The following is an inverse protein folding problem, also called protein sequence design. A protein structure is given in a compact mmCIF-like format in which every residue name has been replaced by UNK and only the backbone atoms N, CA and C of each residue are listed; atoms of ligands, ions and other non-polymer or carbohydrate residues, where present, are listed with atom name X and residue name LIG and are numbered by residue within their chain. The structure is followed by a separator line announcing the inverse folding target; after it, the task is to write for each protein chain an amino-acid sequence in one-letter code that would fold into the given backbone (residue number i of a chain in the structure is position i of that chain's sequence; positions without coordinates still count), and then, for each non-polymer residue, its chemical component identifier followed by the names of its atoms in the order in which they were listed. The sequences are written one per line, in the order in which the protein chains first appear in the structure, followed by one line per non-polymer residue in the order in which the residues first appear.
data_IF_814334773589
#
_entry.id   IF_814334773589
#
_cell.length_a   1.000
_cell.length_b   1.000
_cell.length_c   1.000
_cell.angle_alpha   90.00
_cell.angle_beta   90.00
_cell.angle_gamma   90.00
#
_symmetry.space_group_name_H-M   'P 1'
#
loop_
_entity.id
_entity.type
_entity.pdbx_description
1 polymer ?
#
# COMPACT_ATOMS: atom_id res chain seq x y z
N UNK A 1 22.66 -17.39 31.83
CA UNK A 1 22.95 -15.73 31.74
C UNK A 1 23.44 -15.12 33.23
N UNK A 2 22.80 -15.45 34.19
CA UNK A 2 23.67 -14.77 35.63
C UNK A 2 24.57 -15.74 36.14
N UNK A 3 24.39 -16.54 35.81
CA UNK A 3 25.39 -17.89 36.35
C UNK A 3 26.52 -17.80 35.32
N UNK A 4 26.62 -17.38 34.05
CA UNK A 4 27.32 -17.21 33.06
C UNK A 4 28.48 -15.87 33.19
N UNK A 5 28.10 -15.07 34.07
CA UNK A 5 28.96 -13.35 34.31
C UNK A 5 28.58 -12.80 33.07
N UNK A 6 27.71 -12.84 32.33
CA UNK A 6 27.33 -11.94 31.27
C UNK A 6 27.03 -10.72 31.61
N UNK A 7 27.87 -9.75 30.95
CA UNK A 7 28.18 -8.30 31.46
C UNK A 7 26.61 -7.41 30.75
N UNK A 8 25.96 -6.91 31.56
CA UNK A 8 24.97 -6.16 31.21
C UNK A 8 25.19 -4.76 31.38
N UNK A 9 25.07 -3.93 29.71
CA UNK A 9 24.79 -2.89 29.56
C UNK A 9 22.96 -1.83 29.65
N UNK A 10 23.13 -1.01 31.12
CA UNK A 10 21.75 -0.21 30.58
C UNK A 10 21.92 0.64 30.02
N UNK A 11 20.94 0.60 28.84
CA UNK A 11 20.47 1.87 27.97
C UNK A 11 19.58 2.83 29.14
N UNK A 12 20.55 3.78 28.73
CA UNK A 12 19.47 5.06 29.41
C UNK A 12 19.05 5.53 28.05
N UNK A 13 17.40 5.39 28.81
CA UNK A 13 16.88 6.28 27.29
C UNK A 13 15.99 7.30 27.96
N UNK A 14 15.48 8.42 27.38
CA UNK A 14 14.58 9.90 27.96
C UNK A 14 13.39 9.42 28.03
N UNK A 15 13.19 9.97 28.93
CA UNK A 15 11.35 9.79 29.04
C UNK A 15 10.25 10.62 28.04
N UNK A 16 11.39 11.49 27.64
CA UNK A 16 10.94 12.66 26.38
C UNK A 16 10.82 11.26 24.87
N UNK A 17 11.83 10.32 24.84
CA UNK A 17 12.21 9.92 23.60
C UNK A 17 10.91 8.82 23.55
N UNK A 18 10.03 8.43 24.20
CA UNK A 18 8.66 7.60 24.68
C UNK A 18 7.34 8.54 24.47
N UNK A 19 6.21 8.06 23.66
CA UNK A 19 4.84 8.09 24.19
C UNK A 19 4.23 6.94 24.29
N UNK A 20 2.97 7.51 25.51
CA UNK A 20 2.51 6.45 25.97
C UNK A 20 1.28 6.26 25.09
N UNK A 21 1.29 5.02 24.26
CA UNK A 21 0.18 5.02 23.48
C UNK A 21 -1.15 3.46 24.28
N UNK A 22 -1.34 3.87 25.19
CA UNK A 22 -1.96 1.83 26.15
C UNK A 22 -2.93 1.64 25.77
N UNK A 23 -3.82 2.77 24.99
CA UNK A 23 -5.40 2.40 24.73
C UNK A 23 -5.56 3.07 22.87
N UNK A 24 -6.33 2.70 22.24
CA UNK A 24 -6.48 2.98 20.86
C UNK A 24 -6.42 4.47 20.46
N UNK A 25 -7.14 5.39 21.12
CA UNK A 25 -7.45 6.90 20.95
C UNK A 25 -5.87 7.30 21.39
N UNK A 26 -5.41 7.30 22.58
CA UNK A 26 -3.64 6.92 22.55
C UNK A 26 -3.02 7.06 21.49
N UNK A 27 -2.89 6.26 20.52
CA UNK A 27 -2.35 5.85 19.77
C UNK A 27 -2.71 6.41 17.94
N UNK A 28 -3.61 6.53 17.52
CA UNK A 28 -4.33 7.56 16.90
C UNK A 28 -3.92 8.87 16.90
N UNK A 29 -4.37 9.53 17.86
CA UNK A 29 -3.93 10.82 18.49
C UNK A 29 -2.32 10.96 18.19
N UNK A 30 -1.29 9.82 18.73
CA UNK A 30 0.02 10.05 18.57
C UNK A 30 0.06 9.75 17.30
N UNK A 31 -0.21 9.25 16.17
CA UNK A 31 0.24 8.82 14.87
C UNK A 31 -0.81 10.13 14.23
N UNK A 32 -1.61 10.82 14.59
CA UNK A 32 -2.00 11.97 14.01
C UNK A 32 -0.86 13.45 14.21
N UNK A 33 0.05 13.24 15.19
CA UNK A 33 0.89 13.96 15.94
C UNK A 33 1.82 14.12 15.15
N UNK A 34 2.57 12.90 14.24
CA UNK A 34 3.71 12.19 13.71
C UNK A 34 3.57 12.95 12.16
N UNK A 35 1.92 12.60 11.63
CA UNK A 35 2.09 13.65 10.84
C UNK A 35 1.46 14.88 10.92
N UNK A 36 1.67 15.56 11.36
CA UNK A 36 1.35 17.07 11.28
C UNK A 36 2.50 17.96 12.12
N UNK A 37 3.16 17.25 13.54
CA UNK A 37 4.26 17.74 13.95
C UNK A 37 5.58 16.88 13.89
N UNK A 38 6.03 17.16 12.54
CA UNK A 38 7.22 16.44 11.81
C UNK A 38 9.01 17.14 12.97
N UNK A 39 8.69 18.43 13.30
CA UNK A 39 9.48 19.07 14.10
C UNK A 39 9.86 18.13 15.37
N UNK A 40 8.74 17.91 16.46
CA UNK A 40 8.96 17.02 17.80
C UNK A 40 9.08 15.67 17.52
N UNK A 41 8.57 15.25 16.26
CA UNK A 41 8.38 13.72 15.55
C UNK A 41 9.36 13.63 14.39
N UNK A 42 10.99 13.39 14.26
CA UNK A 42 11.20 13.32 13.01
C UNK A 42 11.24 11.90 12.55
N UNK A 43 9.79 12.02 11.12
CA UNK A 43 9.24 11.01 10.68
C UNK A 43 10.71 10.56 9.20
N UNK A 44 11.09 9.32 9.49
CA UNK A 44 11.98 9.11 8.37
C UNK A 44 11.03 8.87 7.03
N UNK A 45 11.53 9.67 6.10
CA UNK A 45 10.80 9.66 4.97
C UNK A 45 11.21 8.40 3.73
N UNK A 46 10.10 7.33 3.66
CA UNK A 46 10.14 6.34 3.16
C UNK A 46 9.39 6.60 1.63
N UNK A 47 9.97 4.91 0.62
CA UNK A 47 10.02 4.99 -0.70
C UNK A 47 8.38 3.86 -0.89
N UNK A 48 7.37 4.52 -1.35
CA UNK A 48 6.11 2.91 -1.60
C UNK A 48 6.30 3.10 -2.98
N UNK A 49 5.92 1.53 -3.14
CA UNK A 49 6.20 1.09 -4.55
C UNK A 49 4.70 0.18 -4.40
N UNK A 50 3.81 1.40 -5.39
CA UNK A 50 2.36 0.75 -5.32
C UNK A 50 1.84 0.19 -6.75
N UNK A 51 1.30 -1.22 -6.99
CA UNK A 51 1.02 -1.76 -7.87
C UNK A 51 -0.75 -0.90 -8.36
N UNK A 52 -0.63 -1.18 -9.76
CA UNK A 52 -1.28 0.26 -10.25
C UNK A 52 -3.00 -1.00 -10.06
N UNK A 53 -3.07 -2.35 -11.12
CA UNK A 53 -4.49 -2.95 -11.72
C UNK A 53 -4.69 -3.72 -10.14
N UNK A 54 -6.28 -3.74 -9.99
CA UNK A 54 -6.64 -4.37 -8.93
C UNK A 54 -5.80 -3.68 -7.69
N UNK A 55 -5.32 -2.73 -7.68
CA UNK A 55 -4.56 -1.95 -6.29
C UNK A 55 -4.80 -0.77 -5.74
N UNK A 56 -5.11 0.34 -6.92
CA UNK A 56 -5.65 1.81 -7.06
C UNK A 56 -6.69 1.90 -8.08
N UNK A 57 -6.62 0.85 -9.02
CA UNK A 57 -7.85 0.62 -9.83
C UNK A 57 -7.97 -0.29 -9.93
N UNK A 58 -9.68 -0.68 -10.33
CA UNK A 58 -10.06 -2.10 -10.83
C UNK A 58 -9.41 -2.28 -11.78
N UNK A 59 -9.57 -3.84 -11.93
CA UNK A 59 -9.70 -3.96 -13.08
C UNK A 59 -10.80 -3.90 -14.20
N UNK A 60 -10.37 -3.91 -15.38
CA UNK A 60 -11.23 -3.29 -16.18
C UNK A 60 -12.55 -3.63 -16.96
N UNK A 61 -13.80 -3.20 -16.89
CA UNK A 61 -15.11 -3.60 -16.77
C UNK A 61 -15.32 -4.42 -18.08
N UNK A 62 -14.89 -3.90 -19.10
CA UNK A 62 -14.46 -4.04 -20.14
C UNK A 62 -13.46 -4.86 -20.75
N UNK A 63 -13.30 -6.30 -21.01
CA UNK A 63 -12.00 -6.66 -21.73
C UNK A 63 -11.13 -6.19 -22.20
N UNK A 64 -9.37 -5.67 -21.98
CA UNK A 64 -8.75 -4.70 -22.99
C UNK A 64 -8.82 -3.71 -22.60
N UNK A 65 -9.92 -2.49 -21.99
CA UNK A 65 -10.43 -1.74 -22.54
C UNK A 65 -9.88 -0.99 -20.75
N UNK A 66 -8.29 -0.20 -20.86
CA UNK A 66 -8.21 0.26 -19.27
C UNK A 66 -8.42 1.74 -19.02
N UNK A 67 -9.51 2.26 -19.79
CA UNK A 67 -10.66 3.82 -20.11
C UNK A 67 -11.58 3.08 -18.60
N UNK A 68 -11.94 2.18 -18.59
CA UNK A 68 -13.38 1.58 -17.87
C UNK A 68 -12.62 1.03 -16.62
N UNK A 69 -11.44 0.97 -16.43
CA UNK A 69 -11.42 0.73 -14.81
C UNK A 69 -11.75 1.96 -13.50
N UNK A 70 -11.92 1.58 -12.64
CA UNK A 70 -12.99 2.42 -11.29
C UNK A 70 -11.68 2.39 -10.10
N UNK A 71 -11.30 3.82 -9.71
CA UNK A 71 -10.22 3.97 -8.52
C UNK A 71 -10.65 3.16 -6.91
N UNK A 72 -9.88 2.86 -6.51
CA UNK A 72 -9.61 2.32 -5.34
C UNK A 72 -9.60 3.40 -4.51
N UNK A 73 -11.18 4.19 -3.74
CA UNK A 73 -10.66 5.63 -3.17
C UNK A 73 -9.64 5.36 -1.89
N UNK A 74 -9.97 4.24 -1.32
CA UNK A 74 -8.77 4.08 0.38
C UNK A 74 -7.88 4.20 -0.18
N UNK A 75 -7.35 2.66 -1.25
CA UNK A 75 -5.69 3.26 -1.15
C UNK A 75 -5.11 4.43 -2.04
N UNK A 76 -6.01 5.12 -3.41
CA UNK A 76 -5.87 6.22 -3.73
C UNK A 76 -5.61 7.46 -2.52
N UNK A 77 -6.84 7.55 -1.71
CA UNK A 77 -6.05 8.48 -0.40
C UNK A 77 -5.24 8.05 0.67
N UNK A 78 -4.50 6.69 0.88
CA UNK A 78 -3.59 6.64 1.38
C UNK A 78 -2.18 7.17 0.76
N UNK A 79 -2.40 7.00 -1.06
CA UNK A 79 -1.03 7.34 -2.12
C UNK A 79 -1.22 8.81 -1.69
N UNK A 80 -2.16 9.83 -1.61
CA UNK A 80 -1.77 11.30 -1.51
C UNK A 80 -1.62 11.51 -0.29
N UNK A 81 -2.21 11.41 1.09
CA UNK A 81 -1.71 11.11 2.16
C UNK A 81 0.11 10.87 2.35
N UNK A 82 0.59 9.97 1.85
CA UNK A 82 1.84 9.98 1.95
C UNK A 82 2.54 10.66 1.22
N UNK A 83 2.07 11.08 -0.28
CA UNK A 83 2.95 11.59 -0.77
C UNK A 83 2.71 13.17 -0.25
N UNK A 84 1.74 13.76 0.40
CA UNK A 84 1.23 14.71 1.16
C UNK A 84 1.97 15.06 2.44
N UNK A 85 2.92 13.94 3.10
CA UNK A 85 3.51 14.27 3.95
C UNK A 85 4.85 13.71 3.59
N UNK A 86 5.43 14.06 2.56
CA UNK A 86 6.86 13.59 1.55
C UNK A 86 7.19 12.71 1.62
N UNK A 87 6.53 11.64 1.71
CA UNK A 87 7.36 9.73 1.01
C UNK A 87 7.51 10.07 -0.71
N UNK A 88 8.17 9.38 -0.84
CA UNK A 88 8.18 9.07 -2.25
C UNK A 88 7.62 7.64 -2.74
N UNK A 89 6.76 8.60 -3.70
CA UNK A 89 5.78 7.30 -4.39
C UNK A 89 6.61 6.90 -5.58
N UNK A 90 6.44 5.68 -5.68
CA UNK A 90 6.38 4.87 -7.46
C UNK A 90 5.21 4.43 -7.41
N UNK A 91 4.72 4.19 -8.87
CA UNK A 91 4.02 3.16 -9.48
C UNK A 91 4.33 2.30 -10.48
N UNK A 92 4.58 0.78 -9.90
CA UNK A 92 4.97 0.01 -10.69
C UNK A 92 3.86 -1.23 -11.51
N UNK A 93 3.90 -1.18 -12.77
CA UNK A 93 2.89 -1.80 -13.15
C UNK A 93 2.95 -3.25 -14.18
N UNK A 94 2.27 -4.20 -14.28
CA UNK A 94 2.19 -5.37 -15.41
C UNK A 94 1.20 -5.37 -16.19
N UNK A 95 0.84 -4.00 -16.35
CA UNK A 95 -0.38 -3.32 -17.27
C UNK A 95 0.27 -4.37 -18.65
N UNK A 96 -0.89 -5.11 -19.07
CA UNK A 96 -0.35 -5.52 -20.84
C UNK A 96 0.81 -6.43 -20.79
N UNK A 97 1.47 -6.48 -20.11
CA UNK A 97 2.78 -7.53 -19.61
C UNK A 97 2.76 -8.71 -20.21
N UNK A 98 1.52 -9.09 -20.21
CA UNK A 98 0.85 -10.47 -20.79
C UNK A 98 0.65 -10.78 -22.28
N UNK A 99 0.16 -9.92 -22.51
CA UNK A 99 -0.71 -9.34 -23.86
C UNK A 99 0.86 -9.26 -25.23
N UNK A 100 1.61 -8.34 -24.36
CA UNK A 100 3.07 -7.82 -25.30
C UNK A 100 4.14 -8.68 -24.87
N UNK A 101 3.99 -10.19 -24.58
CA UNK A 101 5.03 -11.07 -24.62
C UNK A 101 6.70 -10.54 -23.62
N UNK A 102 6.21 -9.36 -22.88
CA UNK A 102 7.05 -8.77 -21.92
C UNK A 102 7.77 -7.50 -22.44
N UNK A 103 7.13 -7.38 -23.87
CA UNK A 103 7.78 -6.15 -24.22
C UNK A 103 7.64 -4.59 -24.10
N UNK A 104 8.33 -4.13 -23.06
CA UNK A 104 7.62 -3.16 -22.16
C UNK A 104 7.49 -1.67 -23.16
N UNK A 105 8.05 -1.62 -24.40
CA UNK A 105 8.23 -0.45 -25.54
C UNK A 105 7.05 -0.92 -26.11
N UNK A 106 6.85 -1.76 -26.57
CA UNK A 106 5.04 -2.18 -26.98
C UNK A 106 4.40 -2.00 -26.14
N UNK A 107 4.46 -2.37 -24.74
CA UNK A 107 3.20 -1.87 -23.53
C UNK A 107 2.71 -0.15 -23.66
N UNK A 108 3.99 0.35 -23.54
CA UNK A 108 4.32 1.78 -23.27
C UNK A 108 3.61 2.54 -24.69
N UNK A 109 3.94 1.74 -25.95
CA UNK A 109 3.38 2.53 -27.51
C UNK A 109 1.26 2.39 -27.49
N UNK A 110 1.35 1.24 -26.46
CA UNK A 110 -0.27 0.54 -26.65
C UNK A 110 -1.35 1.31 -25.86
N UNK A 111 -0.38 1.45 -24.58
CA UNK A 111 -1.14 1.56 -23.24
C UNK A 111 -0.49 2.44 -22.46
N UNK A 112 0.36 3.30 -22.53
CA UNK A 112 1.36 4.55 -21.73
C UNK A 112 0.77 5.45 -21.57
N UNK A 113 -0.05 5.98 -22.73
CA UNK A 113 -1.23 7.00 -22.82
C UNK A 113 -2.05 7.13 -22.18
N UNK A 114 -3.05 6.12 -21.79
CA UNK A 114 -4.13 5.52 -21.36
C UNK A 114 -4.15 5.94 -19.89
N UNK A 115 -2.41 5.42 -19.82
CA UNK A 115 -2.07 4.63 -18.13
C UNK A 115 -2.27 5.87 -17.63
N UNK A 116 -1.11 6.97 -18.31
CA UNK A 116 -0.85 8.10 -17.48
C UNK A 116 -2.25 9.25 -17.87
N UNK A 117 -3.32 8.78 -18.80
CA UNK A 117 -4.71 10.02 -17.84
C UNK A 117 -5.37 9.41 -16.93
N UNK A 118 -5.33 7.82 -16.82
CA UNK A 118 -6.05 7.75 -15.83
C UNK A 118 -5.39 8.37 -14.42
N UNK A 119 -4.28 8.34 -14.41
CA UNK A 119 -3.42 8.74 -12.97
C UNK A 119 -4.13 9.75 -12.80
N UNK A 120 -4.01 11.04 -14.09
CA UNK A 120 -4.20 12.33 -13.69
C UNK A 120 -5.17 12.47 -13.87
N UNK A 121 -6.73 11.88 -14.63
CA UNK A 121 -7.88 11.74 -14.30
C UNK A 121 -8.36 11.52 -12.47
N UNK A 122 -7.57 10.44 -11.79
CA UNK A 122 -8.00 9.71 -10.60
C UNK A 122 -7.08 10.58 -9.56
N UNK A 123 -6.36 12.08 -9.75
CA UNK A 123 -4.87 12.39 -9.15
C UNK A 123 -4.25 11.70 -8.15
N UNK A 124 -3.80 10.84 -8.96
CA UNK A 124 -2.94 10.42 -8.19
C UNK A 124 -1.61 10.44 -7.89
N UNK A 125 -1.04 11.12 -6.99
CA UNK A 125 0.51 11.52 -7.65
C UNK A 125 1.40 10.29 -7.45
N UNK A 126 2.51 10.60 -8.01
CA UNK A 126 3.78 9.49 -7.97
C UNK A 126 4.82 10.72 -8.61
N UNK A 127 5.86 9.94 -7.95
CA UNK A 127 7.34 11.01 -8.55
C UNK A 127 7.91 9.63 -9.38
N UNK A 128 7.55 8.45 -9.73
CA UNK A 128 8.20 8.01 -10.41
C UNK A 128 7.04 6.65 -11.16
N UNK A 129 7.10 6.36 -12.41
CA UNK A 129 6.56 4.92 -13.01
C UNK A 129 6.89 4.35 -13.98
N UNK A 130 7.04 2.46 -13.28
CA UNK A 130 8.15 1.89 -13.69
C UNK A 130 6.46 0.93 -14.55
N UNK A 131 6.60 1.05 -15.87
CA UNK A 131 6.12 -0.33 -16.64
C UNK A 131 7.10 -1.60 -17.23
N UNK A 132 6.76 -2.56 -17.12
CA UNK A 132 7.58 -3.65 -16.98
C UNK A 132 7.42 -4.65 -15.95
N UNK A 133 6.43 -4.64 -14.99
CA UNK A 133 6.53 -5.34 -13.75
C UNK A 133 6.66 -6.82 -14.40
N UNK A 134 6.88 -7.87 -13.98
CA UNK A 134 6.80 -9.13 -14.55
C UNK A 134 5.74 -9.71 -14.39
N UNK A 135 4.62 -10.27 -15.53
CA UNK A 135 3.03 -10.90 -15.32
C UNK A 135 3.76 -12.25 -14.23
N UNK A 136 3.55 -12.14 -13.41
CA UNK A 136 3.37 -13.34 -12.28
C UNK A 136 2.42 -13.44 -11.62
N UNK A 137 1.63 -14.81 -11.03
CA UNK A 137 0.97 -15.49 -10.46
C UNK A 137 1.00 -15.17 -8.71
N UNK A 138 1.66 -15.09 -8.62
CA UNK A 138 2.44 -14.44 -7.15
C UNK A 138 3.42 -13.98 -6.72
N UNK A 139 3.40 -13.14 -5.89
CA UNK A 139 4.59 -11.83 -5.55
C UNK A 139 5.03 -12.83 -4.03
N UNK A 140 6.60 -12.80 -4.45
CA UNK A 140 7.17 -12.96 -2.91
C UNK A 140 8.25 -12.18 -2.67
N UNK A 141 8.28 -11.44 -1.93
CA UNK A 141 8.80 -10.37 -0.87
C UNK A 141 8.82 -9.88 0.23
N UNK A 142 9.99 -9.83 0.93
CA UNK A 142 10.03 -8.93 2.35
C UNK A 142 9.63 -8.01 2.55
N UNK A 143 9.40 -7.37 1.10
CA UNK A 143 8.77 -6.13 2.15
C UNK A 143 7.36 -5.57 1.38
N UNK A 144 6.51 -6.87 0.77
CA UNK A 144 5.83 -6.88 0.70
C UNK A 144 4.66 -6.84 1.47
N UNK A 145 3.37 -6.02 1.11
CA UNK A 145 2.01 -5.43 1.96
C UNK A 145 1.00 -5.98 0.62
N UNK A 146 -0.60 -6.85 1.50
CA UNK A 146 -1.45 -7.39 0.83
C UNK A 146 -2.36 -6.23 0.03
N UNK A 147 -2.33 -5.31 -0.77
CA UNK A 147 -2.98 -4.27 -0.77
C UNK A 147 -4.82 -4.46 -0.64
N UNK A 148 -5.21 -5.76 -0.91
CA UNK A 148 -6.49 -5.98 -0.71
C UNK A 148 -6.93 -5.83 0.65
N UNK A 149 -6.34 -5.78 1.42
CA UNK A 149 -6.93 -6.01 3.28
C UNK A 149 -6.37 -4.14 3.44
N UNK A 150 -6.86 -3.45 4.69
CA UNK A 150 -6.34 -2.47 5.54
C UNK A 150 -4.90 -2.15 5.21
N UNK A 151 -4.47 -2.06 4.07
CA UNK A 151 -3.09 -1.14 3.78
C UNK A 151 -2.44 0.22 4.65
N UNK A 152 -3.40 0.90 4.76
CA UNK A 152 -3.32 1.83 5.76
C UNK A 152 -2.99 1.88 7.24
N UNK A 153 -3.84 0.70 7.90
CA UNK A 153 -3.47 -0.08 9.03
C UNK A 153 -2.34 -0.71 8.98
N UNK A 154 -2.06 -1.92 8.13
CA UNK A 154 -0.86 -2.41 7.90
C UNK A 154 0.97 -1.66 7.91
N UNK A 155 0.96 -0.36 7.06
CA UNK A 155 1.77 0.29 7.21
C UNK A 155 2.09 1.34 8.54
N UNK A 156 1.03 0.79 9.64
CA UNK A 156 0.80 2.03 10.51
C UNK A 156 0.34 3.56 10.26
N UNK A 157 -0.27 4.08 8.91
CA UNK A 157 -0.93 4.77 8.83
C UNK A 157 -2.12 5.24 8.96
N UNK A 158 -2.96 6.35 9.78
CA UNK A 158 -4.29 6.66 10.14
C UNK A 158 -4.86 7.91 8.97
N UNK A 159 -5.84 7.53 7.95
CA UNK A 159 -6.20 8.17 7.17
C UNK A 159 -7.00 9.32 7.58
N UNK A 160 -7.42 10.82 7.33
CA UNK A 160 -7.43 11.93 7.93
C UNK A 160 -8.95 11.57 7.79
N UNK A 161 -9.61 10.45 6.86
CA UNK A 161 -11.10 10.98 6.71
C UNK A 161 -11.84 9.69 8.00
N UNK A 162 -11.05 9.07 8.44
CA UNK A 162 -11.42 8.30 9.83
C UNK A 162 -12.31 9.25 10.57
N UNK A 163 -13.48 9.10 10.35
CA UNK A 163 -14.56 10.27 11.65
C UNK A 163 -14.51 8.53 12.08
N UNK A 164 -15.49 9.01 13.78
CA UNK A 164 -15.47 7.95 14.32
C UNK A 164 -16.58 6.61 14.04
N UNK A 165 -16.66 6.67 13.31
CA UNK A 165 -17.58 5.61 12.69
C UNK A 165 -17.39 4.07 13.54
N UNK A 166 -18.38 4.29 14.65
CA UNK A 166 -18.47 3.01 15.47
C UNK A 166 -17.95 2.08 14.85
N UNK A 167 -17.07 1.11 15.05
CA UNK A 167 -17.17 -0.26 14.74
C UNK A 167 -18.05 -0.99 13.75
N UNK A 168 -18.32 -0.15 12.36
CA UNK A 168 -18.88 -0.76 11.47
C UNK A 168 -17.99 -2.24 11.30
N UNK A 169 -18.25 -3.54 11.60
CA UNK A 169 -17.65 -4.79 11.91
C UNK A 169 -17.81 -5.26 10.08
N UNK A 170 -16.90 -4.24 9.09
CA UNK A 170 -17.02 -5.08 7.82
C UNK A 170 -15.66 -6.23 8.18
N UNK A 171 -16.25 -7.17 8.44
CA UNK A 171 -15.81 -8.69 8.22
C UNK A 171 -14.87 -8.64 8.16
N UNK A 172 -13.68 -8.51 8.70
CA UNK A 172 -12.42 -8.62 8.25
C UNK A 172 -12.01 -10.25 8.02
N UNK A 173 -11.93 -10.61 6.70
CA UNK A 173 -11.38 -12.03 6.31
C UNK A 173 -10.31 -12.62 7.30
N UNK A 174 -10.59 -13.32 8.15
CA UNK A 174 -9.91 -13.97 9.01
C UNK A 174 -8.34 -13.86 8.19
N UNK A 175 -7.38 -13.54 9.06
CA UNK A 175 -5.91 -13.81 8.88
C UNK A 175 -5.42 -14.56 7.72
N UNK A 176 -4.76 -13.83 7.05
CA UNK A 176 -4.49 -14.07 5.74
C UNK A 176 -4.76 -15.65 5.57
N UNK A 177 -5.80 -16.18 5.55
CA UNK A 177 -5.47 -17.97 4.87
C UNK A 177 -4.68 -18.10 3.82
N UNK A 178 -4.26 -19.29 3.47
CA UNK A 178 -3.54 -19.50 2.80
C UNK A 178 -4.41 -19.67 1.59
N UNK A 179 -3.79 -18.87 1.03
CA UNK A 179 -4.71 -18.37 -0.37
C UNK A 179 -4.98 -20.46 -1.40
N UNK A 180 -5.93 -20.54 -1.15
CA UNK A 180 -6.15 -22.16 -1.87
C UNK A 180 -5.90 -21.94 -3.42
N UNK A 181 -4.49 -21.84 -3.64
CA UNK A 181 -4.31 -21.90 -5.24
C UNK A 181 -4.45 -23.36 -5.71
N UNK A 182 -4.96 -24.03 -5.16
CA UNK A 182 -5.71 -25.66 -5.90
C UNK A 182 -6.61 -25.86 -5.86
N UNK A 183 -7.46 -24.80 -5.63
CA UNK A 183 -9.42 -24.64 -5.49
C UNK A 183 -9.77 -25.38 -6.82
N UNK A 184 -10.12 -26.63 -6.99
CA UNK A 184 -10.44 -26.86 -8.72
C UNK A 184 -11.82 -26.15 -8.26
N UNK A 185 -11.74 -25.21 -9.23
CA UNK A 185 -13.09 -24.91 -9.68
C UNK A 185 -14.17 -25.78 -10.53
N UNK A 186 -15.22 -26.00 -10.30
CA UNK A 186 -16.08 -26.86 -11.45
C UNK A 186 -16.18 -25.74 -12.76
N UNK A 187 -15.53 -25.79 -13.75
CA UNK A 187 -15.70 -25.04 -15.05
C UNK A 187 -17.33 -25.50 -15.63
N UNK A 188 -18.89 -24.96 -15.30
CA UNK A 188 -19.79 -24.88 -15.82
C UNK A 188 -18.98 -25.09 -17.54
N UNK A 189 -19.47 -26.17 -17.83
CA UNK A 189 -19.75 -26.55 -19.53
C UNK A 189 -20.96 -25.59 -20.45
#
# INVERSE_FOLDING_TARGET
MLEDQERFVGIEVNINDFVCVGIPVQLIDFLKKLKTDQHSYPVRKMRFCFDLDNTLVSYPTKYGDYSTVQPKAQNIQLVRELHKAGHYIIIQTARRMRTHHGNVGAVIADIGRVTLETLAQFEIPYDEIFFGKPYAHIYIDDSAINALIDTAKEIGWVLDNTESDGEKDKKIKPFITSRDLHTIEQLDN
#
